data_IF_417181352368
#
_entry.id   IF_417181352368
#
_cell.length_a   1.000
_cell.length_b   1.000
_cell.length_c   1.000
_cell.angle_alpha   90.00
_cell.angle_beta   90.00
_cell.angle_gamma   90.00
#
_symmetry.space_group_name_H-M   'P 1'
#
loop_
_entity.id
_entity.type
_entity.pdbx_description
1 polymer ?
#
# COMPACT_ATOMS: atom_id res chain seq x y z
N UNK A 1 -22.86 -19.44 -20.45
CA UNK A 1 -21.13 -19.07 -20.17
C UNK A 1 -20.78 -19.39 -18.55
N UNK A 2 -21.32 -19.24 -17.51
CA UNK A 2 -21.15 -19.17 -16.10
C UNK A 2 -20.28 -20.39 -15.85
N UNK A 3 -21.56 -21.55 -16.05
CA UNK A 3 -20.81 -23.05 -16.02
C UNK A 3 -19.79 -23.43 -16.68
N UNK A 4 -19.16 -22.60 -18.02
CA UNK A 4 -17.92 -23.77 -18.89
C UNK A 4 -16.71 -22.57 -18.17
N UNK A 5 -16.84 -21.10 -17.51
CA UNK A 5 -15.81 -20.66 -16.91
C UNK A 5 -15.71 -21.08 -15.46
N UNK A 6 -16.76 -21.97 -14.81
CA UNK A 6 -16.41 -22.58 -13.35
C UNK A 6 -15.85 -24.08 -13.85
N UNK A 7 -16.33 -24.47 -14.66
CA UNK A 7 -15.87 -25.68 -14.63
C UNK A 7 -14.41 -25.71 -15.26
N UNK A 8 -13.91 -24.67 -16.06
CA UNK A 8 -12.54 -24.72 -16.14
C UNK A 8 -11.14 -23.97 -15.33
N UNK A 9 -11.56 -22.98 -14.63
CA UNK A 9 -11.12 -22.04 -13.78
C UNK A 9 -11.59 -22.62 -12.31
N UNK A 10 -12.32 -23.95 -12.32
CA UNK A 10 -13.02 -23.86 -10.62
C UNK A 10 -14.07 -22.68 -10.06
N UNK A 11 -14.39 -23.01 -8.67
CA UNK A 11 -15.33 -22.20 -8.11
C UNK A 11 -14.31 -21.10 -7.24
N UNK A 12 -13.36 -21.28 -7.63
CA UNK A 12 -11.96 -20.54 -6.26
C UNK A 12 -12.52 -18.95 -6.48
N UNK A 13 -12.98 -18.30 -5.00
CA UNK A 13 -13.25 -16.49 -5.32
C UNK A 13 -12.38 -16.26 -5.61
N UNK A 14 -12.47 -15.10 -6.48
CA UNK A 14 -11.02 -14.21 -7.18
C UNK A 14 -10.38 -13.41 -6.23
N UNK A 15 -9.42 -14.22 -5.37
CA UNK A 15 -9.03 -13.20 -4.37
C UNK A 15 -8.11 -12.21 -5.10
N UNK A 16 -7.48 -11.27 -4.67
CA UNK A 16 -6.24 -10.63 -4.53
C UNK A 16 -5.36 -11.23 -3.77
N UNK A 17 -4.14 -11.29 -4.49
CA UNK A 17 -3.25 -11.92 -3.35
C UNK A 17 -2.64 -10.86 -2.18
N UNK A 18 -3.27 -11.21 -0.97
CA UNK A 18 -2.77 -10.92 -0.19
C UNK A 18 -2.13 -11.75 0.77
N UNK A 19 -1.25 -11.83 1.85
CA UNK A 19 -0.43 -12.97 2.54
C UNK A 19 -0.47 -12.36 3.88
N UNK A 20 -1.16 -13.36 4.77
CA UNK A 20 -1.11 -12.75 6.59
C UNK A 20 0.51 -12.44 6.77
N UNK A 21 0.79 -11.81 7.74
CA UNK A 21 2.15 -11.42 8.27
C UNK A 21 3.23 -12.53 8.39
N UNK A 22 2.30 -13.72 9.02
CA UNK A 22 3.06 -15.54 9.57
C UNK A 22 3.22 -15.82 8.25
N UNK A 23 2.83 -15.57 7.13
CA UNK A 23 3.43 -16.00 5.82
C UNK A 23 4.57 -15.29 4.82
N UNK A 24 4.91 -13.65 5.77
CA UNK A 24 6.02 -13.34 5.52
C UNK A 24 7.45 -13.67 6.22
N UNK A 25 8.29 -14.48 5.27
CA UNK A 25 9.55 -15.14 6.37
C UNK A 25 10.39 -13.56 6.60
N UNK A 26 10.38 -14.62 7.96
CA UNK A 26 11.35 -13.35 8.91
C UNK A 26 10.47 -12.22 9.66
N UNK A 27 9.55 -12.19 9.30
CA UNK A 27 8.47 -10.97 10.04
C UNK A 27 8.31 -11.48 11.26
N UNK A 28 7.59 -12.08 11.87
CA UNK A 28 7.18 -13.02 13.30
C UNK A 28 8.70 -13.02 14.05
N UNK A 29 9.58 -13.13 13.86
CA UNK A 29 11.08 -13.35 14.38
C UNK A 29 11.50 -11.97 14.74
N UNK A 30 11.64 -10.92 13.24
CA UNK A 30 11.67 -9.38 13.51
C UNK A 30 10.74 -8.34 14.76
N UNK A 31 9.83 -8.73 14.66
CA UNK A 31 8.56 -8.16 15.61
C UNK A 31 8.94 -8.89 17.52
N UNK A 32 9.41 -10.37 17.31
CA UNK A 32 9.79 -10.98 18.79
C UNK A 32 10.65 -10.49 19.11
N UNK A 33 11.84 -9.49 18.19
CA UNK A 33 13.45 -9.00 18.59
C UNK A 33 13.18 -7.57 18.67
N UNK A 34 12.40 -6.86 17.73
CA UNK A 34 12.13 -5.62 18.06
C UNK A 34 12.43 -4.82 19.69
N UNK A 35 13.10 -4.03 19.57
CA UNK A 35 12.96 -3.21 20.98
C UNK A 35 11.82 -2.61 20.50
N UNK A 36 10.61 -2.03 21.51
CA UNK A 36 9.76 -0.96 21.46
C UNK A 36 10.41 0.47 22.15
N UNK A 37 10.34 1.51 21.67
CA UNK A 37 11.00 2.37 22.43
C UNK A 37 9.67 2.72 23.31
N UNK A 38 9.77 3.72 24.24
CA UNK A 38 8.70 4.06 25.59
C UNK A 38 7.36 4.69 24.91
N UNK A 39 7.84 5.85 24.12
CA UNK A 39 6.53 6.92 23.54
C UNK A 39 6.49 6.26 22.03
N UNK A 40 6.94 5.10 21.56
CA UNK A 40 6.54 4.45 20.42
C UNK A 40 5.02 4.03 20.22
N UNK A 41 4.36 4.87 19.07
CA UNK A 41 2.76 4.50 18.54
C UNK A 41 2.40 4.16 17.85
N UNK A 42 3.57 3.46 16.95
CA UNK A 42 3.40 2.70 15.61
C UNK A 42 4.50 2.30 15.02
N UNK A 43 4.72 1.70 13.67
CA UNK A 43 6.30 1.53 13.49
C UNK A 43 5.52 1.47 11.71
N UNK A 44 6.81 1.67 11.03
CA UNK A 44 6.74 1.32 9.44
C UNK A 44 7.52 0.28 9.29
N UNK A 45 6.75 -1.05 8.67
CA UNK A 45 7.45 -2.20 8.50
C UNK A 45 7.79 -2.27 6.79
N UNK A 46 9.34 -2.53 6.51
CA UNK A 46 10.40 -2.49 5.54
C UNK A 46 10.18 -4.27 5.29
N UNK A 47 10.29 -4.63 3.93
CA UNK A 47 10.64 -6.14 3.14
C UNK A 47 11.63 -5.17 2.09
N UNK A 48 12.56 -5.97 2.14
CA UNK A 48 14.08 -5.56 1.18
C UNK A 48 13.76 -4.09 1.04
N UNK A 49 14.26 -3.12 1.94
CA UNK A 49 14.40 -2.00 1.87
C UNK A 49 13.07 -0.58 1.45
N UNK A 50 11.66 -2.29 0.87
CA UNK A 50 10.20 -1.71 0.25
C UNK A 50 9.42 -0.94 1.78
N UNK A 51 8.59 -0.18 1.63
CA UNK A 51 7.60 0.29 2.84
C UNK A 51 6.57 -0.65 2.46
N UNK A 52 6.29 -1.63 3.30
CA UNK A 52 5.13 -2.76 3.11
C UNK A 52 4.03 -2.20 3.37
N UNK A 53 3.69 -1.20 4.81
CA UNK A 53 2.59 -1.14 5.58
C UNK A 53 3.18 0.12 6.65
N UNK A 54 2.12 1.33 7.06
CA UNK A 54 2.34 1.73 8.44
C UNK A 54 1.22 1.31 9.13
N UNK A 55 1.47 1.11 10.46
CA UNK A 55 0.69 0.81 11.28
C UNK A 55 0.98 2.39 12.81
N UNK A 56 -0.42 3.06 12.72
CA UNK A 56 -0.47 3.80 13.88
C UNK A 56 -1.23 3.84 14.74
N UNK A 57 -1.34 3.93 16.36
CA UNK A 57 -2.05 3.99 17.35
C UNK A 57 -1.98 5.44 17.78
N UNK A 58 -2.88 5.75 19.27
CA UNK A 58 -3.15 6.91 19.93
C UNK A 58 -1.71 7.07 20.86
N UNK A 59 -1.76 6.09 21.53
CA UNK A 59 -0.93 5.79 22.94
C UNK A 59 0.06 4.56 22.89
N UNK A 60 1.77 4.71 23.47
CA UNK A 60 2.16 3.47 23.03
C UNK A 60 1.52 2.00 24.05
N UNK A 61 1.14 2.16 24.98
CA UNK A 61 0.22 1.12 25.53
C UNK A 61 -0.44 0.49 24.70
N UNK A 62 -1.27 0.72 24.09
CA UNK A 62 -2.03 0.64 22.70
C UNK A 62 -0.78 -0.26 21.46
N UNK A 63 0.05 0.43 21.49
CA UNK A 63 1.00 -0.06 20.28
C UNK A 63 1.97 -1.42 20.98
N UNK A 64 2.19 -1.21 22.57
CA UNK A 64 2.40 -2.72 22.83
C UNK A 64 1.69 -3.65 22.51
N UNK A 65 0.36 -3.72 23.09
CA UNK A 65 -0.87 -4.39 22.87
C UNK A 65 -0.77 -5.05 21.70
N UNK A 66 -0.60 -4.29 20.50
CA UNK A 66 -1.22 -4.36 18.96
C UNK A 66 0.07 -4.83 18.27
N UNK A 67 1.40 -4.38 18.71
CA UNK A 67 2.59 -4.79 17.97
C UNK A 67 2.59 -5.95 17.88
N UNK A 68 2.20 -7.14 18.26
CA UNK A 68 2.69 -8.47 18.13
C UNK A 68 1.21 -9.23 17.31
N UNK A 69 0.17 -8.18 17.09
CA UNK A 69 -1.48 -8.54 15.84
C UNK A 69 -0.23 -8.52 14.82
N UNK A 70 0.89 -7.89 14.55
CA UNK A 70 0.97 -7.32 13.09
C UNK A 70 1.36 -8.39 11.76
N UNK A 71 1.78 -9.96 13.01
CA UNK A 71 2.13 -10.74 11.98
C UNK A 71 0.59 -11.39 11.51
N UNK A 72 -0.52 -10.88 11.98
CA UNK A 72 -2.05 -11.27 11.67
C UNK A 72 -2.44 -10.50 10.61
N UNK A 73 -1.58 -9.26 9.95
CA UNK A 73 -2.38 -8.38 9.04
C UNK A 73 -1.56 -8.99 8.01
N UNK A 74 -2.89 -8.38 6.64
CA UNK A 74 -2.52 -8.79 5.58
C UNK A 74 -1.39 -7.61 4.67
N UNK A 75 -0.46 -8.27 3.74
CA UNK A 75 0.29 -7.50 3.01
C UNK A 75 0.04 -7.83 1.32
N UNK A 76 0.43 -7.14 0.89
CA UNK A 76 0.60 -6.90 -0.61
C UNK A 76 1.45 -8.56 -1.10
N UNK A 77 1.13 -8.53 -2.33
CA UNK A 77 1.86 -9.81 -3.01
C UNK A 77 3.25 -9.27 -2.90
N UNK A 78 3.22 -8.23 -3.57
CA UNK A 78 4.79 -7.48 -3.25
C UNK A 78 5.91 -7.82 -2.44
N UNK A 79 5.26 -7.59 -0.91
CA UNK A 79 5.82 -8.03 -0.06
C UNK A 79 6.40 -8.89 0.77
N UNK A 80 5.72 -9.94 -0.13
CA UNK A 80 5.80 -11.52 0.04
C UNK A 80 6.49 -12.25 -0.80
N UNK A 81 6.86 -11.31 -1.92
CA UNK A 81 7.68 -11.63 -2.85
C UNK A 81 8.96 -11.31 -2.60
N UNK A 82 9.31 -9.73 -2.35
CA UNK A 82 10.48 -9.34 -1.46
C UNK A 82 10.81 -9.97 -0.50
N UNK A 83 10.30 -10.43 0.12
CA UNK A 83 10.56 -11.25 1.74
C UNK A 83 11.59 -12.46 1.36
N UNK A 84 10.49 -13.14 0.08
CA UNK A 84 11.11 -14.56 -0.37
C UNK A 84 12.51 -14.22 -1.01
N UNK A 85 12.65 -13.54 -2.34
CA UNK A 85 13.40 -13.42 -3.16
C UNK A 85 14.09 -11.82 -3.34
N UNK A 86 14.05 -11.16 -2.50
CA UNK A 86 14.81 -9.88 -1.97
C UNK A 86 16.35 -10.17 -1.57
N UNK A 87 17.09 -9.90 -2.67
CA UNK A 87 18.65 -9.75 -2.00
C UNK A 87 18.77 -8.99 -0.61
N UNK A 88 19.63 -9.87 0.25
CA UNK A 88 20.16 -9.42 1.68
C UNK A 88 20.48 -7.88 1.34
N UNK A 89 19.74 -7.13 2.12
CA UNK A 89 19.97 -5.92 2.48
C UNK A 89 21.22 -5.81 3.50
N UNK A 90 22.51 -4.72 3.07
CA UNK A 90 22.91 -4.33 4.07
C UNK A 90 22.73 -3.96 5.51
N UNK A 91 23.31 -4.49 6.41
CA UNK A 91 23.37 -4.13 7.69
C UNK A 91 23.40 -2.62 7.97
N UNK A 92 22.29 -1.58 8.82
CA UNK A 92 22.56 -0.46 9.13
C UNK A 92 23.03 -0.82 10.87
N UNK A 93 24.30 -0.08 10.80
CA UNK A 93 24.51 0.37 12.20
C UNK A 93 24.70 1.90 12.16
N UNK A 94 23.99 2.94 12.95
CA UNK A 94 23.89 4.08 13.19
C UNK A 94 25.51 3.93 13.87
N UNK A 95 26.46 4.85 13.04
CA UNK A 95 27.84 5.22 13.62
C UNK A 95 27.69 6.65 13.96
N UNK A 96 28.05 7.03 15.21
CA UNK A 96 28.44 8.54 15.34
C UNK A 96 30.23 8.64 14.94
N UNK A 97 30.81 9.06 14.18
CA UNK A 97 32.22 9.11 13.75
C UNK A 97 32.75 10.46 14.36
N UNK A 98 34.19 9.64 14.92
CA UNK A 98 34.68 10.39 16.01
C UNK A 98 36.23 10.64 15.66
N UNK A 99 36.36 10.73 14.35
CA UNK A 99 37.60 11.50 13.77
C UNK A 99 38.40 12.39 14.66
N UNK A 100 39.45 12.83 14.10
CA UNK A 100 40.23 13.94 14.23
C UNK A 100 39.56 15.25 14.54
N UNK A 101 39.58 15.68 15.84
CA UNK A 101 38.99 16.76 16.05
C UNK A 101 37.17 16.69 16.65
N UNK A 102 36.91 16.02 16.48
CA UNK A 102 35.21 15.33 16.36
C UNK A 102 35.17 14.57 18.08
N UNK A 103 33.97 15.18 18.64
CA UNK A 103 33.62 14.85 20.26
C UNK A 103 34.52 15.34 21.33
N UNK A 104 34.42 15.62 21.89
CA UNK A 104 35.53 16.04 23.27
C UNK A 104 34.74 16.31 24.23
N UNK A 105 33.44 16.68 24.24
CA UNK A 105 32.61 16.78 25.81
C UNK A 105 31.57 15.95 25.60
N UNK A 106 31.06 15.56 26.39
CA UNK A 106 29.34 14.84 26.19
C UNK A 106 28.04 15.91 25.38
N UNK A 107 28.18 17.28 25.56
CA UNK A 107 27.48 18.06 24.81
C UNK A 107 27.84 17.39 23.28
N UNK A 108 28.90 17.57 22.86
CA UNK A 108 29.46 17.12 21.67
C UNK A 108 28.98 15.59 21.04
N UNK A 109 28.94 14.74 22.10
CA UNK A 109 28.53 13.51 21.67
C UNK A 109 26.75 13.81 21.67
N UNK A 110 25.94 14.23 22.12
CA UNK A 110 24.67 15.05 21.95
C UNK A 110 24.03 15.17 20.85
N UNK A 111 25.01 16.33 20.61
CA UNK A 111 24.87 17.40 19.33
C UNK A 111 25.35 16.37 18.15
N UNK A 112 25.94 15.75 18.22
CA UNK A 112 26.14 14.23 17.30
C UNK A 112 24.97 13.59 16.98
N UNK A 113 24.56 13.13 18.25
CA UNK A 113 23.19 11.62 18.58
C UNK A 113 22.18 13.04 17.73
N UNK A 114 21.93 13.97 18.27
CA UNK A 114 20.80 14.93 17.46
C UNK A 114 20.69 15.22 16.15
N UNK A 115 21.73 15.41 15.65
CA UNK A 115 22.33 15.52 14.31
C UNK A 115 22.16 13.98 13.68
N UNK A 116 22.27 13.05 13.97
CA UNK A 116 22.17 11.63 12.77
C UNK A 116 21.35 11.27 13.32
N UNK A 117 20.48 11.75 14.25
CA UNK A 117 18.51 11.11 14.56
C UNK A 117 17.91 12.76 13.39
N UNK A 118 18.50 13.55 13.16
CA UNK A 118 18.06 14.42 12.21
C UNK A 118 17.98 13.80 10.90
N UNK A 119 19.41 13.67 10.38
CA UNK A 119 19.90 12.95 9.31
C UNK A 119 19.36 11.80 9.18
N UNK A 120 18.78 11.07 9.98
CA UNK A 120 18.03 10.04 9.14
C UNK A 120 16.19 9.98 9.28
N UNK A 121 16.10 11.07 10.25
CA UNK A 121 14.65 11.39 9.77
C UNK A 121 14.59 11.87 8.13
N UNK A 122 14.99 13.18 7.99
CA UNK A 122 15.21 13.48 6.50
C UNK A 122 15.41 12.72 5.65
N UNK A 123 16.41 11.83 5.61
CA UNK A 123 16.96 10.29 4.74
C UNK A 123 15.64 9.44 4.68
N UNK A 124 15.31 8.85 5.44
CA UNK A 124 13.84 8.01 5.83
C UNK A 124 12.55 8.99 5.18
N UNK A 125 12.21 10.12 5.72
CA UNK A 125 11.08 10.65 5.34
C UNK A 125 11.30 11.15 3.71
N UNK A 126 12.31 11.59 3.50
CA UNK A 126 12.55 12.06 1.46
C UNK A 126 13.04 11.14 0.50
N UNK A 127 13.25 9.56 0.97
CA UNK A 127 13.67 8.14 0.69
C UNK A 127 12.77 7.28 0.40
N UNK A 128 13.14 6.73 1.92
CA UNK A 128 12.06 5.28 2.52
C UNK A 128 10.68 5.70 2.53
N UNK A 129 10.00 6.61 2.84
CA UNK A 129 8.59 6.66 3.07
C UNK A 129 7.83 7.51 2.18
N UNK A 130 9.14 8.32 1.27
CA UNK A 130 8.80 9.61 0.47
C UNK A 130 7.12 9.48 -0.19
N UNK A 131 7.01 8.60 -1.08
CA UNK A 131 5.94 8.16 -1.47
C UNK A 131 5.01 7.81 -0.93
N UNK A 132 4.73 7.64 0.52
CA UNK A 132 3.72 7.29 1.23
C UNK A 132 3.11 8.55 1.60
N UNK A 133 4.40 9.34 2.00
CA UNK A 133 4.14 11.21 2.76
C UNK A 133 3.33 12.10 1.28
N UNK A 134 4.27 12.00 0.11
CA UNK A 134 3.98 12.84 -0.60
C UNK A 134 2.75 12.49 -1.56
N UNK A 135 2.37 11.38 -1.66
CA UNK A 135 1.14 10.99 -3.00
C UNK A 135 0.04 11.61 -2.61
N UNK A 136 -0.53 12.42 -3.08
CA UNK A 136 -1.55 13.13 -2.62
C UNK A 136 -3.11 11.88 -2.84
N UNK A 137 -3.34 11.04 -1.96
CA UNK A 137 -4.19 10.53 -1.48
C UNK A 137 -5.49 11.22 -1.60
N UNK A 138 -6.72 10.56 -2.21
CA UNK A 138 -8.42 11.05 -1.85
C UNK A 138 -8.90 10.40 -0.52
N UNK A 139 -9.61 11.01 0.22
CA UNK A 139 -9.90 10.50 1.49
C UNK A 139 -11.50 10.47 1.29
N UNK A 140 -11.99 9.32 1.49
CA UNK A 140 -13.39 8.95 1.77
C UNK A 140 -14.10 8.76 3.40
N UNK A 141 -14.60 9.52 3.84
CA UNK A 141 -15.31 8.91 5.22
C UNK A 141 -16.41 8.44 5.19
N UNK A 142 -16.08 7.11 5.24
CA UNK A 142 -16.98 5.83 5.49
C UNK A 142 -17.81 5.94 6.77
N UNK A 143 -17.43 6.08 8.02
CA UNK A 143 -17.85 6.03 9.05
C UNK A 143 -18.10 7.38 10.03
N UNK A 144 -18.68 7.39 10.93
CA UNK A 144 -18.73 8.54 11.84
C UNK A 144 -18.80 7.69 13.29
N UNK A 145 -17.94 7.44 14.35
CA UNK A 145 -18.53 7.07 15.60
C UNK A 145 -18.31 7.85 16.83
N UNK A 146 -19.21 8.91 17.26
CA UNK A 146 -19.26 10.36 18.32
C UNK A 146 -17.91 11.10 17.60
N UNK A 147 -17.34 11.40 18.68
CA UNK A 147 -16.17 11.96 18.15
C UNK A 147 -14.83 12.20 17.16
N UNK A 148 -14.97 10.43 16.63
CA UNK A 148 -14.05 10.19 15.42
C UNK A 148 -14.89 9.82 14.09
N UNK A 149 -14.09 9.84 13.29
CA UNK A 149 -14.27 9.67 12.04
C UNK A 149 -13.19 8.60 11.57
N UNK A 150 -13.86 7.59 10.64
CA UNK A 150 -13.52 6.27 9.49
C UNK A 150 -13.05 7.32 8.31
N UNK A 151 -12.16 6.94 7.24
CA UNK A 151 -11.32 7.61 6.78
C UNK A 151 -11.08 6.02 5.85
N UNK A 152 -11.65 6.15 4.73
CA UNK A 152 -10.71 5.10 3.58
C UNK A 152 -10.09 6.24 2.95
N UNK A 153 -8.64 5.57 2.52
CA UNK A 153 -7.73 6.54 1.21
C UNK A 153 -7.36 5.53 0.10
N UNK A 154 -7.55 6.01 -0.98
CA UNK A 154 -7.04 6.03 -2.32
C UNK A 154 -5.90 6.79 -2.70
N UNK A 155 -4.77 6.08 -3.64
CA UNK A 155 -3.90 6.73 -4.22
C UNK A 155 -4.64 7.03 -5.53
N UNK A 156 -3.91 7.57 -6.13
CA UNK A 156 -4.30 8.64 -7.46
C UNK A 156 -3.99 7.13 -8.57
N UNK A 157 -3.75 6.10 -8.35
CA UNK A 157 -3.49 5.13 -9.34
C UNK A 157 -2.53 5.20 -10.69
N UNK A 158 -1.45 6.21 -10.37
CA UNK A 158 -0.47 6.36 -11.38
C UNK A 158 0.06 5.60 -11.65
N UNK A 159 0.59 4.84 -13.02
CA UNK A 159 0.99 4.24 -13.55
C UNK A 159 3.28 4.69 -13.93
N UNK A 160 3.05 5.54 -12.90
CA UNK A 160 4.75 6.27 -12.76
C UNK A 160 5.72 5.32 -12.56
N UNK A 161 5.47 3.85 -11.87
CA UNK A 161 6.19 3.05 -11.27
C UNK A 161 6.64 3.22 -9.46
N UNK A 162 5.87 4.52 -9.15
CA UNK A 162 5.68 4.93 -7.75
C UNK A 162 5.10 4.39 -6.66
N UNK A 163 5.53 4.37 -5.54
CA UNK A 163 5.12 3.09 -4.65
C UNK A 163 3.54 3.97 -4.15
N UNK A 164 2.93 3.15 -4.32
CA UNK A 164 1.18 3.16 -3.71
C UNK A 164 0.21 2.29 -2.64
N UNK A 165 0.15 3.45 -1.44
CA UNK A 165 -0.63 2.29 -0.63
C UNK A 165 -1.91 2.96 -0.64
N UNK A 166 -3.01 1.80 -0.37
CA UNK A 166 -4.10 2.09 0.31
C UNK A 166 -4.19 1.97 1.89
N UNK A 167 -5.35 2.40 2.57
CA UNK A 167 -5.00 2.42 3.85
C UNK A 167 -6.95 2.59 4.35
N UNK A 168 -6.84 2.69 6.33
CA UNK A 168 -7.54 3.28 6.63
C UNK A 168 -6.98 4.12 7.78
N UNK A 169 -7.99 5.52 8.23
CA UNK A 169 -7.75 6.15 9.14
C UNK A 169 -8.67 6.63 9.85
N UNK A 170 -8.44 6.34 11.14
CA UNK A 170 -9.71 6.60 11.98
C UNK A 170 -9.04 8.18 12.69
N UNK A 171 -9.54 9.05 12.42
CA UNK A 171 -9.38 10.49 12.99
C UNK A 171 -10.66 11.15 13.90
N UNK A 172 -9.62 11.91 15.10
CA UNK A 172 -10.47 12.75 16.17
C UNK A 172 -11.32 14.01 15.48
N UNK A 173 -11.97 14.26 16.43
CA UNK A 173 -12.92 15.79 15.99
C UNK A 173 -11.28 16.93 16.13
N UNK A 174 -10.55 16.25 16.37
CA UNK A 174 -9.20 17.46 16.05
C UNK A 174 -8.77 17.14 14.73
N UNK A 175 -8.63 16.11 13.94
CA UNK A 175 -7.79 15.70 13.00
C UNK A 175 -6.92 14.94 13.24
N UNK A 176 -6.68 14.57 14.91
CA UNK A 176 -5.57 13.42 15.23
C UNK A 176 -5.68 12.36 14.55
N UNK A 177 -4.31 11.63 14.49
CA UNK A 177 -5.11 9.97 14.15
C UNK A 177 -5.07 9.28 15.26
N UNK A 178 -6.05 8.21 15.15
CA UNK A 178 -6.45 7.35 16.67
C UNK A 178 -6.09 6.16 16.02
N UNK A 179 -5.92 5.54 14.53
CA UNK A 179 -5.57 4.62 13.90
C UNK A 179 -5.41 5.22 12.24
N UNK A 180 -3.75 4.26 12.11
CA UNK A 180 -3.82 4.07 10.57
C UNK A 180 -2.83 3.02 10.33
N UNK A 181 -3.34 2.34 9.35
CA UNK A 181 -2.88 1.04 8.62
C UNK A 181 -3.22 1.58 7.40
N UNK A 182 -2.07 1.12 6.70
CA UNK A 182 -2.12 1.14 5.10
C UNK A 182 -1.46 -0.44 4.61
N UNK A 183 -1.68 -0.49 3.49
CA UNK A 183 -0.99 -1.48 2.43
C UNK A 183 -0.66 -1.19 1.44
N UNK A 184 0.35 -1.34 0.74
CA UNK A 184 1.41 -1.46 -0.37
C UNK A 184 0.83 -1.91 -1.26
N UNK A 185 0.37 -1.44 -2.66
CA UNK A 185 0.02 -2.08 -3.94
C UNK A 185 1.24 -2.85 -4.31
N UNK A 186 0.59 -3.99 -5.18
CA UNK A 186 1.64 -4.39 -6.27
C UNK A 186 1.62 -3.29 -7.61
N UNK A 187 2.33 -3.43 -8.74
CA UNK A 187 1.66 -2.93 -9.55
C UNK A 187 0.78 -3.30 -10.61
N UNK A 188 0.10 -4.85 -10.48
CA UNK A 188 -0.85 -5.15 -10.77
C UNK A 188 -1.88 -4.85 -10.20
N UNK A 189 -2.56 -4.85 -8.90
CA UNK A 189 -3.17 -3.53 -8.16
C UNK A 189 -3.48 -2.53 -8.42
N UNK A 190 -2.29 -2.02 -8.78
CA UNK A 190 -2.49 -0.19 -9.10
C UNK A 190 -2.76 -0.42 -10.89
N UNK A 191 -2.30 -1.34 -11.46
CA UNK A 191 -3.09 -1.12 -13.25
C UNK A 191 -4.44 -1.63 -12.67
N UNK A 192 -4.61 -2.62 -12.27
CA UNK A 192 -6.30 -2.61 -11.83
C UNK A 192 -7.27 -1.48 -11.03
N UNK A 193 -6.53 -1.06 -10.31
CA UNK A 193 -7.47 0.62 -9.47
C UNK A 193 -7.41 1.80 -10.72
N UNK A 194 -6.23 1.63 -11.56
CA UNK A 194 -6.44 3.02 -12.65
C UNK A 194 -7.84 2.48 -13.60
N UNK A 195 -7.70 1.16 -13.79
CA UNK A 195 -8.92 0.71 -14.68
C UNK A 195 -10.39 0.66 -14.06
N UNK A 196 -10.35 0.70 -13.00
CA UNK A 196 -11.96 0.85 -12.05
C UNK A 196 -12.15 2.32 -11.61
N UNK A 197 -10.72 3.08 -11.21
CA UNK A 197 -11.08 4.69 -11.23
C UNK A 197 -11.60 5.36 -12.89
N UNK A 198 -10.64 5.12 -13.66
CA UNK A 198 -11.21 5.76 -14.86
C UNK A 198 -12.50 5.22 -15.20
N UNK A 199 -13.07 3.97 -15.16
CA UNK A 199 -14.30 3.34 -15.31
C UNK A 199 -15.48 4.71 -14.33
N UNK A 200 -15.23 4.03 -12.90
CA UNK A 200 -15.94 5.08 -12.25
C UNK A 200 -16.32 6.37 -12.57
N UNK A 201 -14.99 7.50 -13.23
CA UNK A 201 -14.81 8.54 -13.71
C UNK A 201 -15.91 8.62 -14.43
N UNK A 202 -16.68 7.47 -15.49
CA UNK A 202 -17.00 7.69 -16.89
C UNK A 202 -18.52 6.88 -16.52
N UNK A 203 -18.73 7.23 -15.39
CA UNK A 203 -20.53 6.38 -14.72
C UNK A 203 -20.34 4.86 -15.11
N UNK A 204 -18.89 4.08 -15.01
CA UNK A 204 -18.96 2.71 -15.81
C UNK A 204 -19.15 3.01 -17.34
N UNK A 205 -19.25 3.82 -18.29
CA UNK A 205 -19.75 3.22 -19.45
C UNK A 205 -18.24 3.23 -20.25
N UNK A 206 -18.32 1.95 -20.81
CA UNK A 206 -17.37 1.62 -21.87
C UNK A 206 -16.78 2.20 -22.63
N UNK A 207 -17.83 2.84 -24.00
CA UNK A 207 -17.66 4.06 -24.49
C UNK A 207 -16.96 4.74 -24.62
N UNK A 208 -17.36 5.58 -23.77
CA UNK A 208 -16.88 6.82 -23.30
C UNK A 208 -15.45 6.72 -22.46
N UNK A 209 -14.91 5.58 -21.80
CA UNK A 209 -13.80 5.55 -21.08
C UNK A 209 -12.49 5.00 -22.12
N UNK A 210 -13.23 4.02 -23.09
CA UNK A 210 -12.25 3.82 -24.15
C UNK A 210 -11.48 5.22 -24.85
N UNK A 211 -12.64 5.91 -25.27
CA UNK A 211 -12.49 7.20 -25.76
C UNK A 211 -11.62 8.07 -24.69
N UNK A 212 -11.78 8.43 -23.79
CA UNK A 212 -11.22 8.90 -22.81
C UNK A 212 -9.42 8.36 -22.44
N UNK A 213 -9.55 7.21 -22.73
CA UNK A 213 -8.01 6.30 -22.92
C UNK A 213 -7.39 5.92 -24.28
N UNK A 214 -7.91 6.95 -24.76
CA UNK A 214 -7.52 7.03 -26.73
C UNK A 214 -7.14 5.66 -26.82
N UNK A 215 -8.18 4.55 -26.75
CA UNK A 215 -8.60 3.41 -26.98
C UNK A 215 -9.42 2.96 -27.96
N UNK A 216 -9.23 1.44 -28.22
CA UNK A 216 -10.99 1.40 -28.98
C UNK A 216 -11.95 0.49 -27.59
N UNK A 217 -12.89 0.70 -28.07
CA UNK A 217 -13.94 -0.67 -27.08
C UNK A 217 -13.56 -2.26 -27.11
N UNK A 218 -13.36 -2.42 -28.16
CA UNK A 218 -12.77 -3.62 -28.15
C UNK A 218 -10.87 -4.25 -26.91
N UNK A 219 -10.48 -3.34 -27.37
CA UNK A 219 -8.89 -3.06 -26.17
C UNK A 219 -9.41 -2.54 -25.35
N UNK A 220 -10.09 -1.80 -24.78
CA UNK A 220 -10.77 -1.84 -23.17
C UNK A 220 -11.32 -2.77 -22.56
N UNK A 221 -12.45 -3.97 -23.17
CA UNK A 221 -13.07 -4.78 -22.89
C UNK A 221 -12.14 -5.96 -22.77
N UNK A 222 -10.99 -5.88 -23.67
CA UNK A 222 -10.02 -7.39 -23.69
C UNK A 222 -8.86 -7.08 -22.53
N UNK A 223 -8.66 -5.59 -21.98
CA UNK A 223 -7.50 -5.03 -20.56
C UNK A 223 -8.23 -5.48 -19.64
N UNK A 224 -9.53 -5.16 -19.55
CA UNK A 224 -10.68 -5.27 -18.17
C UNK A 224 -10.65 -7.18 -17.87
N UNK A 225 -10.83 -7.62 -19.55
CA UNK A 225 -10.67 -9.24 -18.89
C UNK A 225 -9.40 -10.22 -18.50
N UNK A 226 -8.01 -9.11 -19.05
CA UNK A 226 -6.74 -9.32 -18.67
C UNK A 226 -6.73 -9.09 -17.09
N UNK A 227 -7.30 -7.78 -16.69
CA UNK A 227 -7.12 -7.35 -15.27
C UNK A 227 -7.54 -8.41 -14.46
N UNK A 228 -8.28 -9.08 -14.85
CA UNK A 228 -9.42 -10.15 -14.00
C UNK A 228 -10.48 -9.95 -13.76
N UNK A 229 -11.14 -8.66 -14.20
CA UNK A 229 -12.87 -7.72 -14.25
C UNK A 229 -13.61 -7.73 -14.82
N UNK A 230 -13.09 -9.27 -15.93
CA UNK A 230 -14.24 -9.51 -16.93
C UNK A 230 -15.87 -9.70 -16.58
N UNK A 231 -15.67 -10.10 -15.32
CA UNK A 231 -17.21 -10.74 -14.56
C UNK A 231 -18.15 -9.41 -14.03
N UNK A 232 -17.47 -7.94 -14.71
CA UNK A 232 -17.94 -7.33 -14.44
C UNK A 232 -18.78 -6.59 -15.46
N UNK A 233 -18.73 -7.19 -17.06
CA UNK A 233 -19.25 -7.06 -18.32
C UNK A 233 -19.84 -8.05 -18.71
N UNK A 234 -21.43 -7.30 -18.97
CA UNK A 234 -22.31 -7.74 -19.64
C UNK A 234 -22.10 -8.64 -21.08
N UNK A 235 -22.06 -10.22 -20.81
CA UNK A 235 -21.02 -10.46 -21.81
C UNK A 235 -21.59 -10.08 -23.51
N UNK A 236 -23.28 -10.27 -23.26
CA UNK A 236 -24.29 -10.29 -23.92
C UNK A 236 -23.88 -8.87 -25.26
N UNK A 237 -23.81 -7.80 -24.08
CA UNK A 237 -23.77 -6.20 -24.91
C UNK A 237 -22.67 -6.48 -25.31
N UNK A 238 -21.42 -6.16 -24.72
CA UNK A 238 -20.26 -6.39 -25.47
C UNK A 238 -20.32 -6.88 -26.10
N UNK A 239 -20.51 -8.10 -26.68
CA UNK A 239 -20.69 -8.83 -28.12
C UNK A 239 -20.88 -8.56 -28.92
N UNK A 240 -21.94 -7.76 -28.63
CA UNK A 240 -23.00 -6.92 -29.82
C UNK A 240 -22.42 -5.96 -30.27
N UNK A 241 -22.08 -5.38 -29.33
CA UNK A 241 -21.05 -3.87 -29.44
C UNK A 241 -19.34 -4.01 -30.36
N UNK A 242 -19.22 -5.16 -30.09
CA UNK A 242 -18.11 -5.52 -30.84
C UNK A 242 -18.07 -5.72 -32.31
N UNK A 243 -19.03 -6.65 -32.64
CA UNK A 243 -19.52 -7.21 -34.24
C UNK A 243 -19.66 -5.77 -34.83
N UNK A 244 -20.25 -4.74 -33.90
CA UNK A 244 -21.05 -3.55 -34.56
C UNK A 244 -19.81 -2.15 -35.26
N UNK A 245 -18.60 -2.47 -34.09
CA UNK A 245 -17.62 -1.96 -34.25
C UNK A 245 -16.54 -2.38 -35.28
N UNK A 246 -16.64 -3.60 -35.94
CA UNK A 246 -15.88 -4.54 -36.69
C UNK A 246 -16.56 -4.41 -37.71
N UNK A 247 -17.89 -4.25 -38.62
CA UNK A 247 -18.28 -3.79 -39.77
C UNK A 247 -18.65 -2.70 -40.02
N UNK A 248 -17.60 -1.81 -39.58
CA UNK A 248 -17.35 -0.39 -40.24
C UNK A 248 -15.85 -0.28 -40.48
#
# INVERSE_FOLDING_TARGET
DWSREAVRRGLSPRAEAAYAGWDVPGLGDALRVFELHPGQCGVLVYAADALAAAFVVPHPEDYRVLHPTLVEDLYGELVHQYAHYGAPVPEFTARIRDGAGGIRTLADLRAAALGQERAWAAAHDGLMARDLLETPYSFERVYRAGAFDLYRFLPPFGRDGREQHIGELISDHKGRTAYLKTFRLSEKQVRKGYLLHRLADRDWHLGRTAEALGTSYAELVRRIGAAGLGGLLDAHVVARKVREAGEG
#
